data_IF_740221000758
#
_entry.id   IF_740221000758
#
_cell.length_a   1.000
_cell.length_b   1.000
_cell.length_c   1.000
_cell.angle_alpha   90.00
_cell.angle_beta   90.00
_cell.angle_gamma   90.00
#
_symmetry.space_group_name_H-M   'P 1'
#
loop_
_entity.id
_entity.type
_entity.pdbx_description
1 polymer ?
#
# COMPACT_ATOMS: atom_id res chain seq x y z
N UNK A 1 -4.00 12.97 -23.56
CA UNK A 1 -2.84 13.23 -24.00
C UNK A 1 -1.99 12.60 -22.88
N UNK A 2 -2.68 12.34 -21.46
CA UNK A 2 -1.71 12.09 -20.36
C UNK A 2 -0.98 10.81 -20.62
N UNK A 3 -0.91 9.72 -21.43
CA UNK A 3 -0.73 8.50 -21.57
C UNK A 3 0.72 8.53 -22.34
N UNK A 4 1.01 9.85 -23.07
CA UNK A 4 1.79 9.86 -23.52
C UNK A 4 2.91 10.68 -22.95
N UNK A 5 2.63 11.31 -22.22
CA UNK A 5 3.29 12.47 -21.13
C UNK A 5 3.52 11.19 -19.97
N UNK A 6 3.91 10.63 -19.91
CA UNK A 6 3.60 9.25 -18.96
C UNK A 6 4.83 8.15 -19.34
N UNK A 7 4.34 7.76 -20.49
CA UNK A 7 5.18 6.59 -21.04
C UNK A 7 5.94 7.05 -22.15
N UNK A 8 6.07 8.37 -22.79
CA UNK A 8 6.81 9.30 -24.03
C UNK A 8 6.12 8.06 -25.74
N UNK A 9 7.63 8.28 -26.21
CA UNK A 9 7.41 7.80 -27.97
C UNK A 9 6.89 6.40 -27.78
N UNK A 10 7.48 5.74 -26.38
CA UNK A 10 7.11 4.35 -25.91
C UNK A 10 5.71 3.59 -25.90
N UNK A 11 4.97 4.76 -25.64
CA UNK A 11 3.52 4.14 -24.84
C UNK A 11 2.84 3.07 -25.56
N UNK A 12 2.60 3.01 -26.34
CA UNK A 12 1.82 1.80 -27.37
C UNK A 12 2.79 0.98 -26.75
N UNK A 13 3.79 0.46 -27.33
CA UNK A 13 4.62 -0.68 -27.03
C UNK A 13 5.03 -0.97 -25.62
N UNK A 14 4.42 -0.17 -23.98
CA UNK A 14 4.54 -0.17 -22.82
C UNK A 14 2.76 -1.29 -22.83
N UNK A 15 2.38 -0.42 -23.30
CA UNK A 15 0.94 -0.72 -23.09
C UNK A 15 0.50 -2.17 -23.63
N UNK A 16 0.68 -2.49 -24.80
CA UNK A 16 0.72 -3.81 -25.55
C UNK A 16 1.61 -4.95 -24.61
N UNK A 17 2.83 -4.42 -24.09
CA UNK A 17 3.59 -5.23 -23.11
C UNK A 17 2.59 -5.56 -21.85
N UNK A 18 2.30 -4.47 -21.37
CA UNK A 18 1.81 -4.79 -20.04
C UNK A 18 0.65 -3.88 -19.78
N UNK A 19 -0.69 -3.78 -20.07
CA UNK A 19 -1.86 -3.07 -20.04
C UNK A 19 -2.06 -2.57 -18.97
N UNK A 20 -1.67 -2.91 -17.69
CA UNK A 20 -2.13 -2.78 -16.38
C UNK A 20 -1.41 -1.73 -15.86
N UNK A 21 -0.25 -1.29 -16.35
CA UNK A 21 0.46 -0.14 -16.18
C UNK A 21 -0.27 0.83 -16.17
N UNK A 22 -1.31 1.24 -17.13
CA UNK A 22 -2.67 2.29 -16.99
C UNK A 22 -3.27 2.22 -15.57
N UNK A 23 -3.04 0.95 -14.77
CA UNK A 23 -3.88 1.09 -13.65
C UNK A 23 -3.00 1.77 -12.28
N UNK A 24 -1.58 2.38 -12.77
CA UNK A 24 -0.63 2.64 -11.75
C UNK A 24 -1.54 4.16 -12.37
N UNK A 25 -0.38 5.06 -11.06
CA UNK A 25 -0.23 6.32 -10.89
C UNK A 25 0.34 6.96 -12.22
N UNK A 26 0.27 7.84 -13.20
CA UNK A 26 -0.95 8.67 -12.26
C UNK A 26 -2.05 9.21 -13.04
N UNK A 27 -2.32 7.39 -14.35
CA UNK A 27 -3.61 7.42 -15.07
C UNK A 27 -4.87 6.88 -14.20
N UNK A 28 -4.32 6.38 -13.08
CA UNK A 28 -5.55 5.50 -12.49
C UNK A 28 -6.45 4.60 -13.07
N UNK A 29 -6.15 3.94 -14.22
CA UNK A 29 -7.44 3.54 -14.70
C UNK A 29 -8.19 1.92 -14.47
N UNK A 30 -9.32 2.11 -14.61
CA UNK A 30 -9.72 1.04 -14.10
C UNK A 30 -9.44 -0.42 -14.35
N UNK A 31 -9.24 -1.22 -13.38
CA UNK A 31 -8.63 -2.90 -13.73
C UNK A 31 -9.72 -2.89 -15.07
N UNK A 32 -10.91 -2.74 -14.97
CA UNK A 32 -11.81 -3.61 -15.93
C UNK A 32 -11.50 -3.08 -17.27
N UNK A 33 -10.98 -1.71 -17.61
CA UNK A 33 -10.80 -1.37 -18.96
C UNK A 33 -9.29 -1.83 -19.14
N UNK A 34 -8.35 -1.72 -17.96
CA UNK A 34 -7.27 -2.62 -18.41
C UNK A 34 -7.25 -3.96 -18.94
N UNK A 35 -8.31 -4.85 -18.32
CA UNK A 35 -8.66 -5.74 -18.76
C UNK A 35 -9.11 -6.21 -20.41
N UNK A 36 -10.07 -5.31 -20.54
CA UNK A 36 -10.40 -5.07 -21.70
C UNK A 36 -9.23 -4.77 -23.21
N UNK A 37 -8.43 -4.01 -22.47
CA UNK A 37 -7.07 -3.76 -23.24
C UNK A 37 -6.29 -4.84 -23.28
N UNK A 38 -6.47 -5.54 -22.56
CA UNK A 38 -5.16 -6.81 -22.27
C UNK A 38 -5.77 -8.39 -23.25
N UNK A 39 -7.39 -8.27 -22.96
CA UNK A 39 -8.15 -8.91 -24.39
C UNK A 39 -7.56 -9.10 -25.39
N UNK A 40 -7.70 -7.57 -25.57
CA UNK A 40 -7.50 -7.53 -26.97
C UNK A 40 -6.01 -7.55 -27.88
N UNK A 41 -4.75 -7.22 -26.98
CA UNK A 41 -3.68 -8.10 -26.94
C UNK A 41 -3.35 -9.65 -26.74
N UNK A 42 -4.81 -10.53 -26.89
CA UNK A 42 -4.34 -11.33 -26.21
C UNK A 42 -3.93 -12.33 -25.29
N UNK A 43 -4.16 -11.42 -24.54
CA UNK A 43 -3.04 -11.81 -22.77
C UNK A 43 -3.95 -12.61 -22.04
N UNK A 44 -3.29 -14.09 -21.68
CA UNK A 44 -3.90 -14.97 -20.99
C UNK A 44 -4.31 -14.24 -19.07
N UNK A 45 -5.76 -14.84 -19.05
CA UNK A 45 -6.52 -14.63 -18.05
C UNK A 45 -5.56 -14.55 -16.69
N UNK A 46 -4.87 -15.43 -16.29
CA UNK A 46 -3.62 -15.74 -15.26
C UNK A 46 -1.75 -15.11 -15.38
N UNK A 47 -1.62 -14.02 -16.40
CA UNK A 47 -0.72 -13.20 -16.22
C UNK A 47 -0.52 -13.04 -15.66
N UNK A 48 0.91 -13.15 -14.67
CA UNK A 48 1.58 -12.25 -14.03
C UNK A 48 1.25 -10.88 -13.65
N UNK A 49 1.23 -10.39 -14.33
CA UNK A 49 0.88 -8.63 -14.63
C UNK A 49 -0.51 -8.47 -13.66
N UNK A 50 -1.32 -9.29 -14.73
CA UNK A 50 -2.75 -9.56 -14.21
C UNK A 50 -2.87 -9.49 -12.65
N UNK A 51 -2.11 -10.68 -12.27
CA UNK A 51 -2.19 -10.69 -10.59
C UNK A 51 -1.79 -10.00 -9.92
N UNK A 52 -0.63 -9.42 -10.17
CA UNK A 52 0.07 -8.20 -9.63
C UNK A 52 -0.84 -6.83 -9.55
N UNK A 53 -1.20 -6.65 -10.50
CA UNK A 53 -2.26 -5.32 -10.80
C UNK A 53 -3.50 -5.49 -9.67
N UNK A 54 -4.17 -6.95 -9.41
CA UNK A 54 -5.28 -7.34 -8.90
C UNK A 54 -4.73 -7.16 -7.28
N UNK A 55 -3.70 -7.80 -7.06
CA UNK A 55 -3.36 -7.27 -5.64
C UNK A 55 -3.26 -5.81 -5.18
N UNK A 56 -2.42 -5.39 -6.00
CA UNK A 56 -2.37 -3.95 -6.18
C UNK A 56 -3.79 -3.13 -5.68
N UNK A 57 -4.51 -3.27 -6.67
CA UNK A 57 -6.30 -2.72 -6.64
C UNK A 57 -6.27 -3.07 -5.45
N UNK A 58 -6.69 -4.30 -4.89
CA UNK A 58 -7.20 -4.95 -3.30
C UNK A 58 -6.96 -3.74 -2.58
N UNK A 59 -5.50 -3.77 -2.17
CA UNK A 59 -4.69 -2.62 -1.64
C UNK A 59 -5.18 -1.49 -1.41
N UNK A 60 -5.26 -0.99 -2.47
CA UNK A 60 -5.98 0.55 -3.00
C UNK A 60 -7.01 0.80 -2.49
N UNK A 61 -7.91 -0.06 -2.85
CA UNK A 61 -9.36 -0.21 -2.70
C UNK A 61 -9.55 -0.16 -1.22
N UNK A 62 -8.69 -1.17 -0.38
CA UNK A 62 -8.76 -0.95 1.02
C UNK A 62 -8.52 0.08 1.34
N UNK A 63 -7.32 0.95 0.91
CA UNK A 63 -6.12 2.12 1.49
C UNK A 63 -8.13 3.23 1.20
N UNK A 64 -8.51 3.52 0.64
CA UNK A 64 -9.55 4.45 -0.05
C UNK A 64 -10.98 4.09 1.56
N UNK A 65 -10.68 2.91 2.03
CA UNK A 65 -11.97 2.50 2.95
C UNK A 65 -10.98 2.86 4.41
N UNK A 66 -10.27 3.29 4.25
CA UNK A 66 -9.58 3.46 5.93
C UNK A 66 -8.24 2.26 6.46
N UNK A 67 -8.40 1.72 5.67
CA UNK A 67 -7.31 0.24 5.61
C UNK A 67 -5.75 0.59 5.02
N UNK A 68 -5.33 0.70 6.16
CA UNK A 68 -3.41 0.62 5.55
C UNK A 68 -2.86 -0.58 4.83
N UNK A 69 -3.31 -1.70 5.17
CA UNK A 69 -2.79 -3.20 4.75
C UNK A 69 -3.93 -4.01 5.31
N UNK A 70 -3.82 -5.19 4.70
CA UNK A 70 -4.87 -6.66 4.93
C UNK A 70 -3.74 -7.39 5.33
N UNK A 71 -4.38 -8.37 6.16
CA UNK A 71 -3.71 -9.35 6.40
C UNK A 71 -3.47 -10.12 5.05
N UNK A 72 -2.23 -11.39 5.08
CA UNK A 72 -2.01 -11.73 3.45
C UNK A 72 -2.60 -12.66 3.18
N UNK A 73 -3.92 -13.52 3.98
CA UNK A 73 -4.81 -14.59 3.67
C UNK A 73 -6.04 -14.06 3.01
N UNK A 74 -6.79 -12.76 3.92
CA UNK A 74 -7.30 -11.53 3.25
C UNK A 74 -6.96 -11.03 2.22
N UNK A 75 -6.02 -10.36 1.58
CA UNK A 75 -5.53 -10.15 0.67
C UNK A 75 -5.70 -11.01 -0.52
N UNK A 76 -5.30 -12.08 -0.54
CA UNK A 76 -5.35 -13.40 -1.56
C UNK A 76 -6.65 -13.96 -1.61
N UNK A 77 -7.43 -14.21 -0.71
CA UNK A 77 -9.04 -14.25 -0.95
C UNK A 77 -10.02 -12.89 -1.56
N UNK A 78 -9.61 -11.93 -1.12
CA UNK A 78 -10.39 -10.91 -1.75
C UNK A 78 -10.20 -10.81 -3.39
N UNK A 79 -8.35 -10.62 -3.47
CA UNK A 79 -8.24 -10.73 -4.59
C UNK A 79 -8.45 -11.88 -5.92
N UNK A 80 -8.74 -12.98 -5.21
CA UNK A 80 -8.99 -14.19 -5.52
C UNK A 80 -10.37 -14.59 -6.52
N UNK A 81 -11.53 -14.03 -5.45
CA UNK A 81 -12.53 -13.55 -5.88
C UNK A 81 -13.08 -12.16 -6.85
N UNK A 82 -12.36 -11.34 -6.46
CA UNK A 82 -12.12 -10.38 -7.55
C UNK A 82 -11.36 -10.52 -9.10
N UNK A 83 -10.84 -11.42 -9.19
CA UNK A 83 -10.37 -11.69 -10.83
C UNK A 83 -10.53 -12.88 -11.31
N UNK A 84 -11.55 -13.48 -10.19
CA UNK A 84 -11.66 -15.71 -10.37
C UNK A 84 -10.66 -16.30 -10.78
N UNK A 85 -9.62 -15.94 -10.15
CA UNK A 85 -8.22 -16.86 -9.92
C UNK A 85 -8.15 -17.88 -9.00
N UNK A 86 -7.50 -18.82 -8.94
CA UNK A 86 -7.18 -19.51 -7.82
C UNK A 86 -6.35 -18.94 -6.73
N UNK A 87 -6.41 -18.83 -5.23
CA UNK A 87 -5.47 -18.07 -4.56
C UNK A 87 -4.05 -18.33 -4.50
N UNK A 88 -3.68 -19.95 -5.07
CA UNK A 88 -2.63 -20.23 -5.02
C UNK A 88 -1.23 -19.46 -6.11
N UNK A 89 -2.00 -18.93 -6.93
CA UNK A 89 -1.13 -18.43 -8.37
C UNK A 89 -1.09 -16.71 -8.00
N UNK A 90 -2.45 -16.22 -7.12
CA UNK A 90 -2.33 -14.91 -6.41
C UNK A 90 -1.05 -15.32 -5.57
N UNK A 91 -0.49 -16.49 -4.52
CA UNK A 91 0.02 -15.72 -3.93
C UNK A 91 1.63 -15.78 -4.17
N UNK A 92 2.19 -16.93 -5.49
CA UNK A 92 3.02 -16.76 -6.59
C UNK A 92 3.28 -15.59 -6.63
N UNK A 93 2.14 -14.80 -7.20
CA UNK A 93 2.45 -13.24 -7.90
C UNK A 93 2.74 -12.19 -6.49
N UNK A 94 1.93 -12.60 -5.13
CA UNK A 94 2.37 -11.83 -4.03
C UNK A 94 3.77 -11.72 -3.61
N UNK A 95 4.18 -13.19 -3.45
CA UNK A 95 5.56 -13.59 -3.09
C UNK A 95 6.69 -12.59 -4.23
N UNK A 96 6.73 -12.57 -5.40
CA UNK A 96 7.39 -11.70 -6.41
C UNK A 96 7.09 -10.55 -6.01
N UNK A 97 5.80 -9.94 -5.86
CA UNK A 97 5.47 -8.46 -5.54
C UNK A 97 6.54 -7.71 -4.44
N UNK A 98 6.48 -8.91 -3.33
CA UNK A 98 6.87 -8.70 -1.95
C UNK A 98 8.67 -8.84 -2.41
N UNK A 99 9.54 -9.74 -3.00
CA UNK A 99 10.68 -9.49 -3.70
C UNK A 99 11.35 -8.48 -4.40
N UNK A 100 10.38 -8.02 -5.16
CA UNK A 100 11.03 -6.77 -6.06
C UNK A 100 10.70 -5.23 -5.17
N UNK A 101 9.87 -5.45 -4.07
CA UNK A 101 9.97 -4.22 -3.43
C UNK A 101 8.61 -3.62 -3.49
N UNK A 102 7.54 -4.31 -4.39
CA UNK A 102 6.57 -3.17 -4.77
C UNK A 102 5.30 -3.03 -3.98
N UNK A 103 5.14 -4.46 -3.20
CA UNK A 103 4.65 -4.58 -1.37
C UNK A 103 5.72 -5.04 -0.26
N UNK A 104 5.43 -4.77 0.44
CA UNK A 104 6.20 -4.51 2.04
C UNK A 104 5.24 -5.58 3.23
N UNK A 105 5.80 -6.49 3.67
CA UNK A 105 5.35 -7.48 4.84
C UNK A 105 5.46 -7.11 6.10
N UNK A 106 4.75 -7.22 7.00
CA UNK A 106 5.02 -6.82 8.41
C UNK A 106 4.47 -7.76 9.21
N UNK A 107 4.83 -8.32 10.20
CA UNK A 107 4.71 -9.13 10.76
C UNK A 107 3.76 -8.56 12.02
N UNK A 108 2.75 -9.12 12.81
CA UNK A 108 2.04 -8.74 13.86
C UNK A 108 1.55 -9.98 14.74
N UNK A 109 1.89 -10.30 15.69
CA UNK A 109 1.48 -10.86 16.46
C UNK A 109 1.94 -12.58 15.46
N UNK A 110 2.55 -12.65 14.79
CA UNK A 110 2.99 -14.14 14.01
C UNK A 110 2.22 -13.88 12.82
N UNK A 111 0.86 -12.76 12.50
CA UNK A 111 0.60 -13.16 11.12
C UNK A 111 1.03 -11.54 10.15
N UNK A 112 0.93 -11.86 8.66
CA UNK A 112 1.38 -11.46 7.98
C UNK A 112 0.91 -10.25 7.52
N UNK A 113 1.11 -9.37 7.55
CA UNK A 113 0.15 -8.18 7.03
C UNK A 113 1.20 -7.19 6.01
N UNK A 114 0.05 -7.67 4.66
CA UNK A 114 0.79 -6.74 3.70
C UNK A 114 0.32 -5.29 3.37
N UNK A 115 1.20 -4.35 2.74
CA UNK A 115 1.22 -2.72 2.43
C UNK A 115 1.49 -2.83 1.25
N UNK A 116 1.42 -1.20 0.86
CA UNK A 116 1.53 -0.50 -0.28
C UNK A 116 2.88 0.48 0.39
N UNK A 117 3.94 0.44 -0.45
CA UNK A 117 5.48 1.13 0.33
C UNK A 117 4.75 2.50 1.23
N UNK A 118 4.33 3.38 0.30
CA UNK A 118 3.71 4.74 0.88
C UNK A 118 3.04 4.65 2.08
N UNK A 119 1.97 4.00 1.96
CA UNK A 119 1.40 3.54 3.51
C UNK A 119 2.41 3.44 5.09
N UNK A 120 2.62 2.24 4.14
CA UNK A 120 4.03 2.00 5.60
C UNK A 120 5.12 2.29 5.91
N UNK A 121 5.47 3.92 5.08
CA UNK A 121 6.42 4.57 5.22
C UNK A 121 5.74 5.96 6.31
N UNK A 122 4.43 6.08 5.57
CA UNK A 122 3.84 6.94 6.51
C UNK A 122 3.29 6.36 7.89
N UNK A 123 3.23 4.93 7.88
CA UNK A 123 2.99 4.85 9.64
C UNK A 123 3.95 4.96 10.63
N UNK A 124 5.21 4.69 9.47
CA UNK A 124 6.35 4.66 10.86
C UNK A 124 6.93 6.03 10.85
N UNK A 125 6.31 6.69 9.69
CA UNK A 125 6.86 8.40 10.33
C UNK A 125 6.01 8.80 11.07
N UNK A 126 4.57 8.46 11.33
CA UNK A 126 3.57 9.15 12.09
C UNK A 126 4.03 8.34 13.43
N UNK A 127 4.32 6.92 13.56
CA UNK A 127 4.72 6.33 14.80
C UNK A 127 5.83 7.53 15.53
N UNK A 128 7.18 7.05 14.72
CA UNK A 128 8.15 7.72 14.90
C UNK A 128 7.96 9.71 15.61
N UNK A 129 7.31 10.30 15.09
CA UNK A 129 6.68 11.69 15.44
C UNK A 129 5.94 11.80 16.69
N UNK A 130 4.83 10.77 16.94
CA UNK A 130 4.57 10.37 17.81
C UNK A 130 5.62 10.13 19.34
N UNK A 131 6.29 9.31 19.31
CA UNK A 131 6.98 8.62 20.50
C UNK A 131 7.72 10.49 20.36
N UNK A 132 8.36 11.14 19.17
CA UNK A 132 9.07 11.96 20.13
C UNK A 132 8.46 13.29 20.60
N UNK A 133 7.17 13.59 20.12
CA UNK A 133 5.96 13.96 21.06
C UNK A 133 6.08 13.56 22.13
N UNK A 134 5.65 12.29 22.80
CA UNK A 134 5.42 11.80 23.71
C UNK A 134 6.93 12.03 24.69
N UNK A 135 7.62 11.98 24.52
CA UNK A 135 9.24 12.00 25.12
C UNK A 135 9.12 13.53 25.79
N UNK A 136 9.05 14.34 24.62
CA UNK A 136 8.94 16.04 25.20
C UNK A 136 7.68 15.98 26.19
N UNK A 137 6.51 15.63 26.04
CA UNK A 137 5.59 15.84 26.98
C UNK A 137 5.79 15.54 28.42
N UNK A 138 6.15 14.58 28.50
CA UNK A 138 6.96 13.92 29.71
C UNK A 138 7.74 14.87 30.38
N UNK A 139 8.90 15.38 29.39
CA UNK A 139 9.69 16.42 30.07
C UNK A 139 9.14 17.49 30.51
N UNK A 140 8.21 18.58 29.64
CA UNK A 140 7.59 19.61 30.35
C UNK A 140 6.76 19.48 31.35
N UNK A 141 6.05 18.00 31.54
CA UNK A 141 5.20 17.73 32.49
C UNK A 141 5.81 17.56 33.59
N UNK A 142 7.29 17.21 33.82
CA UNK A 142 7.94 16.89 35.04
C UNK A 142 8.62 18.52 35.33
N UNK A 143 8.70 19.09 34.70
CA UNK A 143 9.54 20.57 34.83
C UNK A 143 8.01 21.46 35.02
N UNK A 144 7.15 21.32 34.95
CA UNK A 144 5.40 21.68 35.41
C UNK A 144 5.88 21.37 37.06
N UNK A 145 5.30 20.24 36.97
CA UNK A 145 5.38 20.31 38.83
C UNK A 145 6.61 20.44 39.92
N UNK A 146 8.06 20.46 39.29
CA UNK A 146 8.66 21.06 40.21
C UNK A 146 8.85 22.76 40.11
N UNK A 147 8.17 23.22 39.22
CA UNK A 147 7.73 24.61 39.30
C UNK A 147 6.13 25.16 40.13
N UNK A 148 5.76 23.96 39.91
CA UNK A 148 4.28 23.65 41.10
C UNK A 148 4.59 24.14 42.28
N UNK A 149 5.99 23.06 42.74
CA UNK A 149 6.51 22.61 44.09
C UNK A 149 6.81 24.41 44.54
N UNK A 150 7.61 24.65 43.78
CA UNK A 150 8.12 25.85 43.81
C UNK A 150 6.98 27.38 44.25
N UNK A 151 6.65 27.88 43.75
CA UNK A 151 5.65 28.44 43.62
C UNK A 151 4.57 28.37 45.07
N UNK A 152 4.24 26.91 45.41
CA UNK A 152 3.57 26.85 46.86
C UNK A 152 4.61 26.85 47.72
N UNK A 153 5.69 26.78 47.52
CA UNK A 153 6.91 27.22 49.25
C UNK A 153 6.70 28.46 49.31
N UNK A 154 6.24 28.98 48.14
CA UNK A 154 6.92 30.47 48.30
C UNK A 154 5.69 31.39 48.68
N UNK A 155 4.62 31.03 48.56
CA UNK A 155 3.94 31.59 49.29
C UNK A 155 2.56 31.22 50.56
N UNK A 156 3.56 30.22 50.91
CA UNK A 156 3.89 29.99 52.81
C UNK A 156 4.30 30.59 53.36
#
# INVERSE_FOLDING_TARGET
MEVFRTFGPGAMQAISANPYLLCGEPLQLDFRHADSIAQYYHKEGDCAQRLEAALLRTLRHNAGNGHTCLPRTQLLETASNFIHQPPEKLAAALDECIRTEELRVKLFDGTPYIYLPDLLEAEEDIAARLAMLTKRGKNTAHGLDKNIQILELTQG
#
